data_IF_853237425431
#
_entry.id   IF_853237425431
#
_cell.length_a   1.000
_cell.length_b   1.000
_cell.length_c   1.000
_cell.angle_alpha   90.00
_cell.angle_beta   90.00
_cell.angle_gamma   90.00
#
_symmetry.space_group_name_H-M   'P 1'
#
loop_
_entity.id
_entity.type
_entity.pdbx_description
1 polymer ?
#
# COMPACT_ATOMS: atom_id res chain seq x y z
N UNK A 1 8.87 13.16 -12.41
CA UNK A 1 10.22 13.05 -11.31
C UNK A 1 8.65 12.32 -10.15
N UNK A 2 9.77 11.54 -9.58
CA UNK A 2 9.34 10.47 -8.45
C UNK A 2 9.36 11.63 -7.35
N UNK A 3 9.13 11.60 -6.40
CA UNK A 3 9.47 11.91 -4.79
C UNK A 3 8.51 11.16 -3.67
N UNK A 4 9.57 11.05 -2.50
CA UNK A 4 8.89 10.31 -1.74
C UNK A 4 9.11 11.60 -0.61
N UNK A 5 8.38 11.05 0.01
CA UNK A 5 8.02 11.80 1.35
C UNK A 5 8.15 11.10 2.29
N UNK A 6 8.92 10.96 3.07
CA UNK A 6 9.58 9.83 4.21
C UNK A 6 9.16 10.61 5.15
N UNK A 7 8.11 10.46 6.17
CA UNK A 7 8.60 11.00 7.42
C UNK A 7 7.26 10.17 8.37
N UNK A 8 7.45 10.23 9.97
CA UNK A 8 6.79 9.52 10.83
C UNK A 8 5.40 9.90 10.66
N UNK A 9 4.19 9.37 11.07
CA UNK A 9 2.78 8.85 11.26
C UNK A 9 2.45 10.45 12.03
N UNK A 10 2.20 11.18 11.95
CA UNK A 10 1.50 12.75 12.96
C UNK A 10 2.37 13.79 12.98
N UNK A 11 3.27 13.94 11.91
CA UNK A 11 4.32 14.77 10.79
C UNK A 11 3.27 15.89 9.69
N UNK A 12 2.41 15.38 9.54
CA UNK A 12 1.31 16.60 9.00
C UNK A 12 1.61 16.11 6.87
N UNK A 13 1.65 14.59 6.80
CA UNK A 13 1.88 14.54 5.34
C UNK A 13 0.58 14.92 4.70
N UNK A 14 -0.61 14.31 5.01
CA UNK A 14 -1.89 14.68 4.38
C UNK A 14 -2.25 15.80 4.43
N UNK A 15 -1.59 16.91 5.75
CA UNK A 15 -2.11 17.89 5.42
C UNK A 15 -1.20 19.28 4.52
N UNK A 16 0.34 18.54 4.58
CA UNK A 16 1.34 19.22 3.47
C UNK A 16 0.24 18.87 1.78
N UNK A 17 0.02 17.63 2.05
CA UNK A 17 -0.68 17.63 0.67
C UNK A 17 -1.34 18.00 0.21
N UNK A 18 -2.71 18.38 1.53
CA UNK A 18 -4.12 19.35 1.66
C UNK A 18 -3.61 20.59 0.98
N UNK A 19 -2.45 21.33 1.46
CA UNK A 19 -1.90 22.57 1.25
C UNK A 19 -1.59 22.65 -0.47
N UNK A 20 -0.30 21.85 -0.93
CA UNK A 20 0.07 21.94 -2.19
C UNK A 20 -1.17 21.77 -3.49
N UNK A 21 -2.17 21.09 -2.91
CA UNK A 21 -3.06 21.17 -3.66
C UNK A 21 -3.73 22.42 -3.46
N UNK A 22 -4.36 23.24 -2.52
CA UNK A 22 -5.69 24.25 -2.66
C UNK A 22 -4.21 25.50 -3.24
N UNK A 23 -3.10 25.77 -2.88
CA UNK A 23 -2.19 26.58 -3.56
C UNK A 23 -1.52 26.58 -4.36
N UNK A 24 -1.78 25.45 -5.72
CA UNK A 24 -1.92 25.31 -6.68
C UNK A 24 -2.87 24.77 -7.85
N UNK A 25 -4.09 26.18 -7.93
CA UNK A 25 -4.79 25.35 -8.48
C UNK A 25 -5.02 25.18 -10.34
N UNK A 26 -3.60 25.98 -10.53
CA UNK A 26 -3.37 25.77 -11.57
C UNK A 26 -2.92 24.31 -12.09
N UNK A 27 -2.68 23.37 -11.56
CA UNK A 27 -1.93 22.11 -11.34
C UNK A 27 -3.37 21.39 -11.00
N UNK A 28 -3.17 20.17 -12.16
CA UNK A 28 -4.26 18.92 -11.59
C UNK A 28 -3.76 17.99 -11.22
N UNK A 29 -4.57 17.32 -10.11
CA UNK A 29 -3.63 16.50 -9.78
C UNK A 29 -4.93 15.12 -9.45
N UNK A 30 -4.03 13.61 -8.97
CA UNK A 30 -5.04 12.51 -8.57
C UNK A 30 -4.25 12.07 -7.18
N UNK A 31 -5.36 12.03 -6.35
CA UNK A 31 -5.01 12.04 -5.06
C UNK A 31 -5.65 10.60 -4.31
N UNK A 32 -4.13 9.82 -4.36
CA UNK A 32 -4.86 8.41 -3.72
C UNK A 32 -4.69 8.13 -2.50
N UNK A 33 -5.68 7.81 -1.54
CA UNK A 33 -5.65 7.21 -0.08
C UNK A 33 -6.30 5.72 0.30
N UNK A 34 -5.76 5.44 1.05
CA UNK A 34 -5.48 3.75 1.69
C UNK A 34 -7.29 3.77 1.57
N UNK A 35 -7.96 4.65 2.42
CA UNK A 35 -9.34 4.61 2.99
C UNK A 35 -10.48 5.30 2.64
N UNK A 36 -11.49 5.45 2.86
CA UNK A 36 -12.89 6.40 2.50
C UNK A 36 -12.55 8.02 3.43
N UNK A 37 -12.60 7.26 4.79
CA UNK A 37 -12.66 8.26 5.25
C UNK A 37 -11.72 9.09 5.16
N UNK A 38 -10.68 8.89 4.54
CA UNK A 38 -9.52 9.73 3.87
C UNK A 38 -9.60 10.19 3.06
N UNK A 39 -10.57 9.86 2.13
CA UNK A 39 -11.18 10.10 0.84
C UNK A 39 -12.09 11.85 1.64
N UNK A 40 -13.17 11.51 2.23
CA UNK A 40 -13.84 12.33 2.82
C UNK A 40 -13.22 13.32 3.31
N UNK A 41 -12.00 13.33 4.62
CA UNK A 41 -11.03 14.09 4.96
C UNK A 41 -10.21 15.09 4.02
N UNK A 42 -9.66 14.36 2.95
CA UNK A 42 -9.05 15.65 2.05
C UNK A 42 -10.16 16.34 1.42
N UNK A 43 -10.73 15.85 1.06
CA UNK A 43 -12.74 16.41 0.36
C UNK A 43 -12.72 17.79 1.15
N UNK A 44 -13.01 17.64 2.43
CA UNK A 44 -13.38 18.46 3.65
C UNK A 44 -12.49 19.49 3.34
N UNK A 45 -11.24 19.08 4.13
CA UNK A 45 -10.53 20.20 3.73
C UNK A 45 -9.40 20.85 2.10
N UNK A 46 -10.17 19.87 1.58
CA UNK A 46 -10.00 20.73 0.16
C UNK A 46 -10.75 21.86 -0.76
N UNK A 47 -10.03 23.11 -0.71
CA UNK A 47 -11.49 24.02 -1.08
C UNK A 47 -11.31 24.52 -2.25
N UNK A 48 -11.65 23.50 -3.26
CA UNK A 48 -11.08 23.45 -4.66
C UNK A 48 -12.51 23.05 -5.68
N UNK A 49 -13.14 24.17 -6.51
CA UNK A 49 -14.54 23.40 -6.77
C UNK A 49 -14.02 22.43 -7.79
N UNK A 50 -13.11 22.33 -8.95
CA UNK A 50 -12.58 21.70 -9.66
C UNK A 50 -11.99 19.99 -9.44
N UNK A 51 -11.97 19.89 -7.97
CA UNK A 51 -11.57 18.85 -6.86
C UNK A 51 -13.20 17.68 -7.05
N UNK A 52 -12.70 16.64 -7.54
CA UNK A 52 -13.68 16.00 -7.60
C UNK A 52 -13.13 14.40 -6.32
N UNK A 53 -14.16 14.18 -5.26
CA UNK A 53 -14.21 12.92 -4.44
C UNK A 53 -14.88 11.80 -4.90
N UNK A 54 -14.24 10.30 -5.08
CA UNK A 54 -14.73 9.33 -5.44
C UNK A 54 -14.97 8.21 -4.45
N UNK A 55 -15.77 7.39 -4.66
CA UNK A 55 -15.71 6.60 -3.38
C UNK A 55 -15.11 5.15 -3.98
N UNK A 56 -14.98 4.14 -3.06
CA UNK A 56 -14.24 2.84 -2.94
C UNK A 56 -15.26 1.54 -3.67
N UNK A 57 -16.45 2.03 -3.60
CA UNK A 57 -17.38 0.99 -4.26
C UNK A 57 -17.65 0.74 -6.19
N UNK A 58 -16.31 -0.38 -6.15
CA UNK A 58 -16.21 -0.85 -7.53
C UNK A 58 -17.30 -0.96 -8.42
N UNK A 59 -17.84 -0.03 -8.57
CA UNK A 59 -19.08 -0.36 -9.84
C UNK A 59 -18.52 0.30 -10.83
N UNK A 60 -19.19 -0.37 -11.95
CA UNK A 60 -18.85 -0.06 -13.47
C UNK A 60 -18.82 1.62 -13.71
N UNK A 61 -19.69 2.39 -12.55
CA UNK A 61 -20.15 3.42 -13.15
C UNK A 61 -19.28 4.42 -12.26
N UNK A 62 -18.47 4.02 -11.43
CA UNK A 62 -17.31 4.99 -10.34
C UNK A 62 -15.82 4.98 -11.52
N UNK A 63 -15.72 3.66 -12.02
CA UNK A 63 -14.67 3.67 -12.79
C UNK A 63 -14.89 4.80 -14.30
N UNK A 64 -16.35 4.91 -14.53
CA UNK A 64 -16.72 5.82 -15.71
C UNK A 64 -16.41 7.45 -15.07
N UNK A 65 -17.29 7.32 -13.87
CA UNK A 65 -17.07 8.75 -13.32
C UNK A 65 -15.42 9.40 -12.88
N UNK A 66 -14.95 8.23 -12.82
CA UNK A 66 -12.90 8.87 -12.86
C UNK A 66 -12.72 8.91 -14.50
N UNK A 67 -12.85 8.44 -15.64
CA UNK A 67 -13.02 8.72 -16.69
C UNK A 67 -13.18 10.21 -17.10
N UNK A 68 -14.19 10.21 -16.20
CA UNK A 68 -15.24 11.41 -16.67
C UNK A 68 -14.81 13.18 -16.28
N UNK A 69 -14.00 12.97 -14.82
CA UNK A 69 -13.62 13.63 -14.07
C UNK A 69 -12.08 13.73 -14.63
N UNK A 70 -11.18 12.65 -15.32
CA UNK A 70 -10.42 13.25 -16.32
C UNK A 70 -10.58 13.75 -17.82
N UNK A 71 -11.60 13.67 -18.44
CA UNK A 71 -11.51 14.23 -19.33
C UNK A 71 -12.54 15.45 -19.06
N UNK A 72 -12.72 16.06 -18.48
CA UNK A 72 -13.53 17.33 -17.86
C UNK A 72 -12.12 18.00 -17.28
N UNK A 73 -10.87 17.45 -17.22
CA UNK A 73 -9.58 18.09 -16.58
C UNK A 73 -9.86 18.48 -15.35
N UNK A 74 -10.55 17.86 -14.27
CA UNK A 74 -11.03 17.38 -13.08
C UNK A 74 -9.97 17.32 -12.13
N UNK A 75 -9.05 17.29 -10.69
CA UNK A 75 -8.48 17.02 -9.71
C UNK A 75 -9.45 15.83 -9.30
N UNK A 76 -8.92 14.61 -9.06
CA UNK A 76 -9.42 13.63 -8.63
C UNK A 76 -9.04 13.22 -7.06
N UNK A 77 -9.86 13.19 -5.92
CA UNK A 77 -9.62 12.40 -5.06
C UNK A 77 -10.00 10.79 -4.24
N UNK A 78 -9.62 10.01 -4.88
CA UNK A 78 -10.04 8.54 -4.63
C UNK A 78 -9.06 7.22 -3.67
N UNK A 79 -9.47 6.17 -3.67
CA UNK A 79 -8.33 4.87 -2.86
C UNK A 79 -7.50 4.67 -3.92
N UNK A 80 -6.42 3.66 -3.06
CA UNK A 80 -6.06 2.50 -3.90
C UNK A 80 -6.21 1.77 -4.73
N UNK A 81 -7.50 1.32 -3.88
CA UNK A 81 -8.40 0.34 -4.66
C UNK A 81 -8.78 0.49 -5.71
N UNK A 82 -9.13 1.55 -6.02
CA UNK A 82 -10.11 2.17 -7.38
C UNK A 82 -8.76 2.28 -8.56
N UNK A 83 -7.82 2.98 -7.64
CA UNK A 83 -6.81 2.98 -8.91
C UNK A 83 -6.27 1.83 -9.59
N UNK A 84 -6.02 0.84 -8.93
CA UNK A 84 -5.21 -0.46 -8.84
C UNK A 84 -6.18 -1.27 -10.44
N UNK A 85 -7.55 -0.20 -10.57
CA UNK A 85 -8.26 -0.98 -11.37
C UNK A 85 -8.28 -0.34 -12.47
N UNK A 86 -7.52 0.64 -12.56
CA UNK A 86 -7.73 1.48 -13.69
C UNK A 86 -6.67 0.64 -14.82
N UNK A 87 -7.23 0.75 -16.13
CA UNK A 87 -6.25 0.14 -17.24
C UNK A 87 -5.44 1.19 -17.53
N UNK A 88 -4.53 0.74 -19.04
CA UNK A 88 -3.58 1.44 -19.58
C UNK A 88 -4.58 2.79 -20.46
N UNK A 89 -5.07 2.06 -20.61
CA UNK A 89 -6.38 2.46 -21.85
C UNK A 89 -6.79 4.46 -21.08
N UNK A 90 -6.34 4.69 -20.50
CA UNK A 90 -7.00 6.06 -19.17
C UNK A 90 -5.54 6.49 -19.55
N UNK A 91 -4.42 6.36 -19.27
CA UNK A 91 -3.05 6.69 -19.28
C UNK A 91 -3.20 7.89 -19.95
N UNK A 92 -3.41 7.97 -21.80
CA UNK A 92 -2.86 8.83 -22.90
C UNK A 92 -3.34 10.63 -22.48
N UNK A 93 -4.55 10.46 -21.47
CA UNK A 93 -5.36 11.82 -21.19
C UNK A 93 -4.89 12.31 -19.52
N UNK A 94 -4.27 11.36 -19.35
CA UNK A 94 -3.53 11.87 -17.76
C UNK A 94 -2.30 12.31 -18.32
N UNK A 95 -1.80 11.81 -19.04
CA UNK A 95 -0.69 12.26 -19.95
C UNK A 95 -0.49 13.57 -20.42
N UNK A 96 -1.50 13.65 -21.59
CA UNK A 96 -2.13 14.88 -22.21
C UNK A 96 -2.28 16.16 -20.92
N UNK A 97 -3.36 15.35 -19.96
CA UNK A 97 -3.58 16.76 -18.85
C UNK A 97 -2.41 16.84 -17.94
N UNK A 98 -1.24 16.49 -18.08
CA UNK A 98 -0.22 16.93 -17.00
C UNK A 98 -0.48 16.67 -15.82
N UNK A 99 -1.37 15.56 -15.11
CA UNK A 99 -1.56 15.49 -13.85
C UNK A 99 -0.43 14.79 -13.02
N UNK A 100 -0.54 15.08 -11.61
CA UNK A 100 0.71 15.17 -11.01
C UNK A 100 -0.16 14.24 -9.65
N UNK A 101 0.56 13.24 -9.39
CA UNK A 101 -0.01 12.12 -8.81
C UNK A 101 0.55 12.57 -7.24
N UNK A 102 -0.42 12.56 -6.07
CA UNK A 102 -0.18 12.06 -4.69
C UNK A 102 -0.66 11.15 -4.47
N UNK A 103 0.11 10.18 -3.61
CA UNK A 103 0.05 8.83 -2.92
C UNK A 103 0.15 9.19 -1.35
N UNK A 104 -1.11 8.79 -0.74
CA UNK A 104 -0.75 8.74 0.58
C UNK A 104 -0.93 7.59 0.88
N UNK A 105 0.28 7.20 1.92
CA UNK A 105 0.74 5.93 2.20
C UNK A 105 1.61 5.65 0.98
N UNK A 106 1.87 3.95 1.34
CA UNK A 106 1.99 3.26 -0.20
C UNK A 106 1.52 2.21 -0.55
N UNK A 107 0.83 2.16 -1.86
CA UNK A 107 0.34 1.51 -2.89
C UNK A 107 0.83 0.13 -2.93
N UNK A 108 -0.07 -1.24 -2.89
CA UNK A 108 0.53 -2.42 -3.29
C UNK A 108 1.24 -2.36 -4.50
N UNK A 109 2.04 -2.96 -5.20
CA UNK A 109 2.78 -2.73 -5.95
C UNK A 109 3.09 -4.00 -6.35
N UNK A 110 3.42 -5.39 -5.56
CA UNK A 110 3.38 -6.83 -5.95
C UNK A 110 2.07 -7.12 -5.11
N UNK A 111 1.42 -8.05 -6.13
CA UNK A 111 0.36 -8.69 -5.99
C UNK A 111 0.52 -10.36 -6.10
N UNK A 112 0.29 -11.38 -5.03
CA UNK A 112 -0.02 -12.40 -5.26
C UNK A 112 -1.29 -12.94 -6.12
N UNK A 113 -1.15 -13.94 -6.56
CA UNK A 113 -2.55 -14.62 -6.97
C UNK A 113 -3.36 -14.19 -7.87
N UNK A 114 -3.15 -13.49 -9.27
CA UNK A 114 -4.01 -12.69 -10.19
C UNK A 114 -4.77 -13.40 -10.89
N UNK A 115 -4.71 -14.97 -10.72
CA UNK A 115 -4.76 -15.61 -11.54
C UNK A 115 -4.47 -17.29 -10.52
N UNK A 116 -5.74 -17.63 -10.34
CA UNK A 116 -5.74 -19.23 -9.97
C UNK A 116 -4.76 -20.11 -10.50
N UNK A 117 -4.54 -21.25 -9.93
CA UNK A 117 -3.63 -21.88 -10.16
C UNK A 117 -3.80 -23.02 -11.69
N UNK A 118 -5.41 -23.32 -11.60
CA UNK A 118 -6.05 -24.48 -12.57
C UNK A 118 -6.23 -23.63 -13.31
N UNK A 119 -6.48 -22.21 -13.73
CA UNK A 119 -7.10 -21.35 -14.82
C UNK A 119 -5.55 -21.53 -15.36
N UNK A 120 -4.14 -20.95 -14.68
CA UNK A 120 -3.08 -20.69 -15.00
C UNK A 120 -2.69 -21.62 -15.95
N UNK A 121 -2.24 -23.33 -15.12
CA UNK A 121 -2.23 -24.44 -15.71
C UNK A 121 -3.38 -24.70 -17.24
N UNK A 122 -4.53 -24.37 -16.94
CA UNK A 122 -4.88 -23.93 -18.31
C UNK A 122 -4.55 -23.35 -19.65
N UNK A 123 -4.34 -22.15 -19.05
CA UNK A 123 -3.67 -21.06 -20.14
C UNK A 123 -2.43 -21.38 -20.76
N UNK A 124 -1.74 -22.12 -19.67
CA UNK A 124 -0.47 -22.77 -19.89
C UNK A 124 -0.56 -23.98 -21.35
N UNK A 125 -1.18 -25.26 -20.53
CA UNK A 125 -1.48 -26.26 -21.66
C UNK A 125 -2.03 -25.92 -22.59
N UNK A 126 -3.26 -24.97 -22.75
CA UNK A 126 -3.95 -24.64 -23.95
C UNK A 126 -2.72 -23.42 -25.18
N UNK A 127 -1.55 -23.26 -24.56
CA UNK A 127 -0.58 -22.82 -24.99
C UNK A 127 -0.76 -21.25 -25.68
N UNK A 128 -1.85 -20.77 -24.18
CA UNK A 128 -1.94 -19.14 -24.36
C UNK A 128 -1.45 -18.52 -24.09
N UNK A 129 -0.22 -18.64 -22.97
CA UNK A 129 0.66 -18.14 -22.26
C UNK A 129 1.70 -18.85 -22.68
N UNK A 130 3.50 -18.65 -21.77
CA UNK A 130 4.63 -19.82 -22.24
C UNK A 130 5.01 -18.77 -20.66
N UNK A 131 6.53 -19.07 -20.25
CA UNK A 131 7.07 -18.91 -19.30
C UNK A 131 8.80 -18.57 -19.82
N UNK A 132 9.60 -17.52 -19.71
CA UNK A 132 10.88 -17.09 -19.77
C UNK A 132 11.61 -17.36 -18.74
N UNK A 133 12.94 -17.93 -18.22
CA UNK A 133 13.38 -17.81 -17.13
C UNK A 133 14.17 -16.46 -16.96
N UNK A 134 14.18 -15.92 -15.92
CA UNK A 134 15.21 -14.68 -15.69
C UNK A 134 16.39 -14.65 -15.08
N UNK A 135 17.22 -13.76 -14.63
CA UNK A 135 18.28 -13.96 -13.99
C UNK A 135 18.86 -14.64 -12.56
N UNK A 136 17.26 -14.29 -11.97
CA UNK A 136 16.85 -15.10 -10.64
C UNK A 136 16.58 -16.05 -10.98
N UNK A 137 17.17 -17.22 -10.10
CA UNK A 137 16.61 -18.51 -10.34
C UNK A 137 15.44 -18.96 -9.74
N UNK A 138 14.68 -19.95 -10.11
CA UNK A 138 13.07 -19.86 -9.59
C UNK A 138 11.85 -19.01 -10.01
N UNK A 139 12.47 -18.42 -11.33
CA UNK A 139 11.73 -17.18 -11.22
C UNK A 139 11.74 -16.64 -12.98
N UNK A 140 10.49 -16.75 -13.10
CA UNK A 140 10.41 -16.92 -14.67
C UNK A 140 9.10 -15.80 -15.03
N UNK A 141 9.07 -14.74 -16.03
CA UNK A 141 8.64 -13.73 -16.79
C UNK A 141 7.43 -14.84 -17.58
N UNK A 142 5.70 -14.21 -17.33
CA UNK A 142 5.03 -14.95 -18.02
C UNK A 142 4.52 -13.99 -19.36
N UNK A 143 4.75 -14.50 -20.71
CA UNK A 143 4.37 -14.13 -21.56
C UNK A 143 2.94 -14.33 -22.41
N UNK A 144 1.93 -13.66 -23.39
CA UNK A 144 0.73 -14.70 -24.12
C UNK A 144 1.43 -15.13 -25.33
N UNK A 145 0.65 -15.38 -26.00
CA UNK A 145 0.82 -16.03 -26.96
C UNK A 145 1.04 -15.03 -28.22
N UNK A 146 1.86 -15.00 -29.46
CA UNK A 146 1.52 -14.01 -30.23
C UNK A 146 -0.14 -14.39 -31.18
N UNK A 147 -0.54 -15.83 -30.59
CA UNK A 147 -1.57 -15.57 -31.46
C UNK A 147 -2.82 -15.48 -30.65
N UNK A 148 -2.54 -14.63 -29.48
CA UNK A 148 -3.45 -14.25 -28.41
C UNK A 148 -3.98 -12.98 -28.60
N UNK A 149 -3.88 -12.32 -29.35
CA UNK A 149 -3.95 -10.77 -29.76
C UNK A 149 -5.06 -10.58 -29.43
N UNK A 150 -6.13 -10.96 -29.57
CA UNK A 150 -8.08 -10.74 -28.89
C UNK A 150 -8.04 -12.02 -27.91
N UNK A 151 -7.69 -11.61 -26.67
CA UNK A 151 -8.39 -12.28 -25.54
C UNK A 151 -9.31 -11.78 -24.66
N UNK A 152 -11.04 -11.73 -25.25
CA UNK A 152 -11.80 -11.49 -24.75
C UNK A 152 -12.31 -12.36 -23.19
N UNK A 153 -11.62 -13.58 -23.06
CA UNK A 153 -12.00 -13.76 -21.77
C UNK A 153 -11.63 -13.20 -20.23
N UNK A 154 -12.29 -13.74 -19.72
CA UNK A 154 -12.19 -13.78 -17.96
C UNK A 154 -10.65 -13.20 -17.61
N UNK A 155 -9.51 -13.81 -17.96
CA UNK A 155 -8.03 -13.19 -17.45
C UNK A 155 -7.76 -11.95 -18.52
N UNK A 156 -8.47 -10.99 -18.89
CA UNK A 156 -8.22 -10.31 -20.03
C UNK A 156 -6.97 -9.33 -18.96
N UNK A 157 -7.03 -8.48 -18.11
CA UNK A 157 -6.32 -8.25 -17.30
C UNK A 157 -4.92 -8.81 -17.14
N UNK A 158 -5.18 -10.05 -16.79
CA UNK A 158 -3.21 -10.95 -16.51
C UNK A 158 -2.83 -11.15 -17.89
N UNK A 159 -4.19 -10.84 -19.27
CA UNK A 159 -3.31 -11.32 -20.14
C UNK A 159 -2.39 -9.90 -20.67
N UNK A 160 -2.76 -8.92 -20.16
CA UNK A 160 -2.22 -7.47 -20.82
C UNK A 160 -0.86 -7.09 -19.73
N UNK A 161 -0.99 -7.57 -18.44
CA UNK A 161 -0.11 -7.49 -17.68
C UNK A 161 0.82 -8.31 -18.06
N UNK A 162 0.88 -9.92 -18.16
CA UNK A 162 1.90 -10.78 -19.44
C UNK A 162 2.81 -10.30 -20.31
N UNK A 163 1.33 -9.25 -21.20
CA UNK A 163 2.10 -8.46 -22.61
C UNK A 163 3.05 -7.48 -22.37
N UNK A 164 3.18 -7.13 -21.21
CA UNK A 164 4.15 -5.94 -20.48
C UNK A 164 5.26 -6.46 -19.27
N UNK A 165 5.10 -7.94 -19.59
CA UNK A 165 6.45 -8.11 -18.95
C UNK A 165 6.24 -8.19 -17.46
N UNK A 166 4.79 -8.23 -16.74
CA UNK A 166 4.32 -7.60 -15.39
C UNK A 166 3.98 -9.20 -14.38
N UNK A 167 3.98 -10.03 -14.90
CA UNK A 167 3.62 -11.61 -14.57
C UNK A 167 4.83 -12.34 -14.53
N UNK A 168 5.01 -12.83 -13.24
CA UNK A 168 5.69 -13.77 -12.99
C UNK A 168 5.79 -14.68 -12.23
N UNK A 169 6.26 -15.55 -12.70
CA UNK A 169 5.98 -17.47 -12.22
C UNK A 169 7.13 -17.77 -11.13
N UNK A 170 7.15 -18.02 -9.53
CA UNK A 170 8.18 -18.66 -8.85
C UNK A 170 8.00 -19.61 -8.72
N UNK A 171 9.22 -19.95 -8.50
CA UNK A 171 9.02 -21.59 -8.18
C UNK A 171 7.85 -22.82 -9.12
N UNK A 172 7.53 -22.66 -9.92
CA UNK A 172 6.56 -22.91 -10.74
C UNK A 172 4.86 -23.09 -9.82
N UNK A 173 4.91 -22.54 -8.83
CA UNK A 173 4.13 -21.94 -8.07
C UNK A 173 3.23 -21.42 -7.93
N UNK A 174 3.80 -20.16 -7.53
CA UNK A 174 3.48 -18.77 -7.52
C UNK A 174 3.01 -17.63 -8.63
N UNK A 175 2.15 -17.16 -8.87
CA UNK A 175 1.67 -16.07 -9.98
C UNK A 175 2.12 -14.86 -9.12
N UNK A 176 2.77 -13.76 -9.31
CA UNK A 176 2.77 -12.95 -8.92
C UNK A 176 2.52 -11.66 -10.30
N UNK A 177 1.84 -10.57 -9.76
CA UNK A 177 1.75 -9.28 -10.72
C UNK A 177 2.60 -8.18 -10.35
N UNK A 178 3.14 -7.21 -11.05
CA UNK A 178 4.11 -6.50 -10.70
C UNK A 178 3.74 -5.15 -11.16
N UNK A 179 3.09 -4.41 -10.29
CA UNK A 179 2.56 -2.92 -11.01
C UNK A 179 3.38 -2.51 -12.27
N UNK A 180 3.05 -2.15 -13.44
CA UNK A 180 3.64 -1.78 -14.15
C UNK A 180 4.41 -0.27 -14.26
N UNK A 181 5.51 0.09 -14.79
CA UNK A 181 5.96 1.58 -14.18
C UNK A 181 5.28 2.50 -14.70
N UNK A 182 4.96 2.46 -15.82
CA UNK A 182 4.09 3.35 -16.28
C UNK A 182 2.82 3.91 -16.00
N UNK A 183 2.41 3.00 -14.32
CA UNK A 183 1.23 3.19 -13.71
C UNK A 183 1.39 4.68 -13.15
N UNK A 184 2.70 4.86 -12.22
CA UNK A 184 3.51 6.27 -12.10
C UNK A 184 3.98 6.72 -12.86
N UNK A 185 4.68 6.12 -13.93
CA UNK A 185 5.56 7.12 -15.13
C UNK A 185 5.07 8.10 -15.90
N UNK A 186 3.88 7.74 -16.13
CA UNK A 186 2.57 8.43 -17.06
C UNK A 186 2.39 10.30 -16.16
N UNK A 187 2.43 10.21 -14.95
CA UNK A 187 2.13 10.75 -14.51
C UNK A 187 3.44 12.44 -14.58
N UNK A 188 3.36 13.46 -14.44
CA UNK A 188 4.53 14.74 -15.01
C UNK A 188 5.08 14.75 -13.59
N UNK A 189 4.22 14.49 -12.20
CA UNK A 189 5.33 14.40 -10.68
C UNK A 189 4.87 13.79 -10.23
N UNK A 190 5.17 13.15 -9.14
CA UNK A 190 4.60 11.78 -8.25
C UNK A 190 5.28 12.19 -6.99
N UNK A 191 4.35 12.10 -6.19
CA UNK A 191 4.23 12.25 -4.60
C UNK A 191 4.03 11.21 -3.84
N UNK A 192 4.80 10.01 -3.72
CA UNK A 192 4.63 9.24 -2.67
C UNK A 192 5.20 9.25 -0.87
N UNK A 193 4.00 9.38 -0.47
CA UNK A 193 4.24 10.14 1.36
C UNK A 193 4.19 8.53 1.85
N UNK A 194 5.21 8.20 2.85
CA UNK A 194 5.01 7.13 3.12
C UNK A 194 6.22 7.04 4.87
N UNK A 195 6.47 6.29 5.31
CA UNK A 195 7.21 6.24 6.55
C UNK A 195 8.14 4.79 6.00
N UNK A 196 9.66 5.29 6.51
CA UNK A 196 10.50 3.82 6.35
C UNK A 196 10.73 3.11 5.10
N UNK A 197 10.75 4.61 4.16
CA UNK A 197 10.76 3.54 2.61
C UNK A 197 11.80 2.80 2.55
N UNK A 198 12.70 2.92 2.37
CA UNK A 198 14.19 1.94 2.61
C UNK A 198 13.46 0.90 2.42
N UNK A 199 12.98 0.07 3.89
CA UNK A 199 12.40 -0.74 3.92
C UNK A 199 10.74 -1.46 3.46
N UNK A 200 10.21 -0.27 2.33
CA UNK A 200 9.33 -0.36 1.67
C UNK A 200 9.43 -1.34 0.65
N UNK A 201 8.17 -1.81 0.48
CA UNK A 201 7.86 -2.38 -1.09
C UNK A 201 7.88 -1.67 -2.11
N UNK A 202 7.92 -0.07 -1.94
CA UNK A 202 8.01 1.01 -2.82
C UNK A 202 9.27 0.84 -3.15
N UNK A 203 10.01 0.73 -2.47
CA UNK A 203 11.67 1.40 -2.53
C UNK A 203 12.17 -0.38 -3.16
N UNK A 204 11.59 -1.39 -3.21
CA UNK A 204 12.38 -2.52 -4.07
C UNK A 204 11.84 -2.52 -5.33
N UNK A 205 10.30 -1.76 -5.09
CA UNK A 205 9.51 -1.81 -6.82
C UNK A 205 10.21 -0.61 -7.76
N UNK A 206 10.90 0.57 -6.98
CA UNK A 206 11.64 1.24 -8.04
C UNK A 206 12.95 0.90 -7.89
N UNK A 207 13.62 0.29 -7.25
CA UNK A 207 14.94 -0.70 -7.73
C UNK A 207 14.97 -1.75 -8.78
N UNK A 208 13.72 -2.31 -9.07
CA UNK A 208 13.53 -3.31 -9.77
C UNK A 208 13.42 -2.56 -11.18
N UNK A 209 12.84 -1.16 -11.23
CA UNK A 209 12.26 -0.92 -12.64
C UNK A 209 13.39 0.10 -12.59
N UNK A 210 14.51 0.58 -11.93
CA UNK A 210 15.42 1.40 -12.32
C UNK A 210 14.97 2.93 -12.48
N UNK A 211 13.70 3.15 -11.63
CA UNK A 211 13.62 4.30 -11.69
C UNK A 211 14.06 5.41 -10.02
N UNK A 212 14.76 6.27 -11.05
CA UNK A 212 14.89 7.18 -10.06
C UNK A 212 14.09 8.13 -9.68
N UNK A 213 14.58 8.62 -7.84
CA UNK A 213 13.75 9.30 -7.04
C UNK A 213 14.26 10.32 -6.39
N UNK A 214 13.96 11.32 -5.75
CA UNK A 214 14.40 12.25 -4.78
C UNK A 214 13.93 12.02 -3.46
N UNK A 215 14.27 11.40 -2.63
CA UNK A 215 14.35 11.48 -0.99
C UNK A 215 14.64 12.55 -0.50
N UNK A 216 13.19 12.51 0.75
CA UNK A 216 12.74 13.86 0.87
C UNK A 216 12.26 13.34 2.60
N UNK A 217 12.42 14.32 3.50
CA UNK A 217 12.11 14.38 4.83
C UNK A 217 10.52 15.43 4.85
N UNK A 218 10.16 15.56 5.92
CA UNK A 218 8.94 16.63 5.93
C UNK A 218 9.44 16.98 7.07
N UNK A 219 9.40 18.22 7.71
CA UNK A 219 9.43 19.32 8.24
C UNK A 219 8.84 19.93 8.74
N UNK A 220 7.91 20.50 10.19
CA UNK A 220 6.87 21.21 10.39
C UNK A 220 7.61 22.48 11.16
N UNK A 221 7.80 23.41 10.45
CA UNK A 221 8.00 24.59 11.04
C UNK A 221 7.39 25.56 11.51
N UNK A 222 7.28 27.22 11.73
CA UNK A 222 6.15 27.82 12.41
C UNK A 222 5.44 28.83 11.42
N UNK A 223 6.09 28.62 10.00
CA UNK A 223 5.70 28.59 8.75
C UNK A 223 4.95 27.70 7.57
N UNK A 224 4.63 26.79 8.25
CA UNK A 224 3.96 25.42 7.93
C UNK A 224 5.31 24.03 7.38
N UNK A 225 5.00 23.43 6.63
CA UNK A 225 5.69 21.93 6.20
C UNK A 225 6.78 22.60 4.86
N UNK A 226 7.44 21.78 5.04
CA UNK A 226 9.15 21.65 4.34
C UNK A 226 9.33 20.77 4.08
N UNK A 227 9.79 20.51 2.41
CA UNK A 227 10.39 19.29 2.55
C UNK A 227 11.96 19.41 2.07
N UNK A 228 13.21 18.82 3.17
CA UNK A 228 14.09 19.10 2.86
C UNK A 228 14.74 17.45 2.01
N UNK A 229 15.88 17.05 2.10
CA UNK A 229 16.73 15.82 1.82
C UNK A 229 16.76 15.31 2.91
N UNK A 230 15.62 13.71 2.88
CA UNK A 230 15.89 12.86 3.60
C UNK A 230 17.69 12.78 4.15
N UNK A 231 17.32 12.60 6.09
CA UNK A 231 18.59 12.72 6.62
C UNK A 231 18.83 11.24 6.94
N UNK A 232 18.17 10.19 6.61
CA UNK A 232 18.66 8.62 6.51
C UNK A 232 18.39 8.20 7.80
N UNK A 233 18.19 8.73 8.64
CA UNK A 233 18.30 8.57 10.32
C UNK A 233 17.28 8.43 10.61
N UNK A 234 16.78 7.18 10.83
CA UNK A 234 14.88 6.77 11.29
C UNK A 234 15.85 6.81 12.98
N UNK A 235 15.17 7.36 14.02
CA UNK A 235 15.09 7.52 15.47
C UNK A 235 13.99 7.31 15.99
N UNK A 236 13.34 6.42 16.86
CA UNK A 236 12.39 6.24 17.56
C UNK A 236 12.37 6.88 19.03
N UNK A 237 13.73 7.56 19.33
CA UNK A 237 14.02 8.16 20.35
C UNK A 237 12.54 9.07 21.37
N UNK A 238 12.29 9.67 20.20
CA UNK A 238 11.59 10.95 20.43
C UNK A 238 9.89 10.21 21.20
N UNK A 239 9.93 8.42 20.52
CA UNK A 239 9.03 7.83 20.87
C UNK A 239 8.69 7.32 22.37
N UNK A 240 10.08 6.99 22.62
CA UNK A 240 10.62 6.35 24.04
C UNK A 240 9.93 7.06 25.44
N UNK A 241 9.51 8.37 25.64
CA UNK A 241 8.95 8.48 26.84
C UNK A 241 7.53 8.50 26.53
N UNK A 242 6.49 8.01 25.27
CA UNK A 242 5.35 7.68 25.15
C UNK A 242 4.82 6.65 25.18
N UNK A 243 6.06 5.37 25.14
CA UNK A 243 6.32 4.08 25.27
C UNK A 243 6.20 3.72 26.47
N UNK A 244 5.26 3.16 27.14
CA UNK A 244 5.34 2.29 28.43
C UNK A 244 5.37 0.78 28.24
N UNK A 245 6.45 0.38 28.55
CA UNK A 245 7.00 -1.09 28.51
C UNK A 245 6.47 -2.10 29.47
N UNK A 246 5.16 -2.36 30.21
CA UNK A 246 4.45 -3.54 30.74
C UNK A 246 5.46 -5.08 30.86
N UNK A 247 6.47 -4.97 31.98
CA UNK A 247 6.86 -5.50 32.40
C UNK A 247 6.89 -6.55 33.49
N UNK A 248 5.66 -7.41 33.37
CA UNK A 248 5.08 -8.60 34.61
C UNK A 248 5.54 -9.44 34.21
N UNK A 249 6.00 -10.42 35.49
CA UNK A 249 6.95 -11.64 34.62
C UNK A 249 5.56 -12.32 35.11
N UNK A 250 4.21 -12.29 35.68
CA UNK A 250 2.88 -13.42 35.39
C UNK A 250 2.58 -13.19 34.39
N UNK A 251 2.17 -11.95 33.95
CA UNK A 251 1.68 -12.13 32.27
C UNK A 251 2.70 -12.58 31.52
N UNK A 252 4.02 -12.30 31.52
CA UNK A 252 4.85 -12.84 30.97
C UNK A 252 5.70 -14.42 30.94
N UNK A 253 5.11 -14.84 31.49
CA UNK A 253 5.40 -16.45 31.92
C UNK A 253 5.00 -17.25 30.74
N UNK A 254 3.94 -16.84 29.69
CA UNK A 254 3.74 -17.50 28.95
C UNK A 254 4.30 -17.70 27.35
N UNK A 255 5.14 -16.82 27.87
CA UNK A 255 6.35 -16.70 26.44
C UNK A 255 7.17 -17.00 27.00
N UNK A 256 7.66 -17.73 28.25
CA UNK A 256 9.27 -18.38 28.96
C UNK A 256 9.23 -19.46 28.16
N UNK A 257 10.45 -19.59 27.85
CA UNK A 257 10.87 -20.84 26.87
C UNK A 257 11.02 -22.03 28.06
N UNK A 258 10.40 -23.13 27.80
CA UNK A 258 10.37 -24.25 28.52
C UNK A 258 11.04 -25.75 27.82
N UNK A 259 11.85 -26.53 28.87
CA UNK A 259 12.52 -27.91 28.06
C UNK A 259 11.41 -28.51 27.55
N UNK A 260 10.26 -28.63 27.22
CA UNK A 260 8.86 -28.88 26.06
C UNK A 260 8.24 -28.13 25.49
N UNK A 261 8.72 -26.73 25.89
CA UNK A 261 8.29 -25.77 24.72
C UNK A 261 9.48 -24.88 24.44
N UNK A 262 10.33 -25.02 22.90
CA UNK A 262 10.88 -24.52 22.74
C UNK A 262 10.91 -22.90 21.93
N UNK A 263 9.74 -22.66 21.41
CA UNK A 263 9.29 -21.46 20.62
C UNK A 263 7.78 -21.14 21.50
N UNK A 264 7.28 -20.81 21.91
CA UNK A 264 6.30 -20.09 22.79
C UNK A 264 6.02 -19.19 21.88
N UNK A 265 4.32 -19.32 21.68
CA UNK A 265 3.83 -18.07 21.25
C UNK A 265 3.84 -18.10 19.32
N UNK A 266 4.54 -18.61 18.94
CA UNK A 266 4.99 -19.18 17.50
C UNK A 266 4.08 -19.85 16.77
N UNK A 267 3.89 -19.94 15.20
CA UNK A 267 3.03 -20.43 14.73
C UNK A 267 2.79 -21.51 14.67
N UNK A 268 3.82 -22.41 15.08
CA UNK A 268 3.87 -23.96 15.47
C UNK A 268 3.19 -24.46 17.28
N UNK A 269 3.04 -23.25 18.28
CA UNK A 269 2.62 -22.83 19.49
C UNK A 269 1.28 -23.23 19.26
N UNK A 270 0.83 -22.45 18.00
CA UNK A 270 -0.72 -22.45 18.43
C UNK A 270 -1.37 -23.17 17.54
N UNK A 271 -0.43 -24.08 16.31
CA UNK A 271 -1.38 -25.25 15.69
C UNK A 271 -1.40 -26.64 16.13
N UNK A 272 -0.74 -26.46 17.72
CA UNK A 272 -0.61 -27.86 18.29
C UNK A 272 -2.09 -27.86 19.28
N UNK A 273 -2.53 -28.83 18.99
CA UNK A 273 -3.91 -29.69 19.50
C UNK A 273 -3.61 -30.18 20.89
N UNK A 274 -4.33 -29.74 21.91
CA UNK A 274 -4.37 -30.47 23.14
C UNK A 274 -5.16 -29.65 24.28
N UNK A 275 -5.63 -30.47 25.22
CA UNK A 275 -6.05 -30.06 26.39
C UNK A 275 -5.71 -28.86 26.88
N UNK A 276 -4.39 -28.99 27.28
CA UNK A 276 -3.31 -27.92 27.82
C UNK A 276 -3.03 -26.69 27.12
N UNK A 277 -3.13 -26.38 25.56
CA UNK A 277 -2.84 -25.82 24.73
C UNK A 277 -4.46 -25.09 24.78
N UNK A 278 -5.59 -25.16 24.94
CA UNK A 278 -6.67 -24.41 24.58
C UNK A 278 -6.95 -23.92 26.56
N UNK A 279 -6.33 -24.56 27.59
CA UNK A 279 -6.08 -23.56 28.66
C UNK A 279 -5.27 -22.44 28.78
N UNK A 280 -3.81 -22.58 27.79
CA UNK A 280 -3.20 -21.60 27.97
C UNK A 280 -3.89 -20.51 26.83
N UNK A 281 -4.45 -20.69 26.05
CA UNK A 281 -4.78 -20.02 25.50
C UNK A 281 -5.96 -19.27 26.36
N UNK A 282 -6.60 -19.97 26.66
CA UNK A 282 -7.88 -19.24 27.37
C UNK A 282 -7.50 -18.54 28.61
N UNK A 283 -6.00 -19.01 29.44
CA UNK A 283 -5.74 -17.90 30.04
C UNK A 283 -4.90 -16.53 29.43
N UNK A 284 -4.02 -16.68 28.52
CA UNK A 284 -3.54 -15.58 27.46
C UNK A 284 -4.81 -14.33 27.21
N UNK A 285 -5.82 -15.15 26.83
CA UNK A 285 -6.75 -14.10 26.89
C UNK A 285 -7.65 -13.57 27.72
N UNK A 286 -8.07 -14.08 29.13
CA UNK A 286 -8.15 -14.01 30.01
C UNK A 286 -7.28 -12.83 31.03
N UNK A 287 -5.60 -12.77 30.40
CA UNK A 287 -4.66 -12.07 30.75
C UNK A 287 -5.06 -10.87 30.25
N UNK A 288 -4.84 -10.68 29.06
CA UNK A 288 -5.09 -9.46 28.13
C UNK A 288 -6.04 -8.25 28.44
N UNK A 289 -6.92 -9.42 28.79
CA UNK A 289 -8.63 -8.52 28.93
C UNK A 289 -8.22 -7.83 30.18
N UNK A 290 -7.69 -8.72 31.24
CA UNK A 290 -7.41 -7.71 32.52
C UNK A 290 -6.62 -6.56 32.21
N UNK A 291 -5.44 -6.66 31.73
CA UNK A 291 -4.51 -5.83 31.29
C UNK A 291 -5.50 -4.40 30.95
N UNK A 292 -6.28 -4.85 29.81
CA UNK A 292 -6.98 -3.71 29.21
C UNK A 292 -7.69 -2.88 29.48
N UNK A 293 -8.51 -3.51 30.54
CA UNK A 293 -9.72 -3.43 31.86
C UNK A 293 -8.54 -2.39 33.11
N UNK A 294 -7.85 -2.69 33.05
CA UNK A 294 -7.21 -2.12 34.40
C UNK A 294 -5.93 -0.68 33.81
N UNK A 295 -5.57 -1.07 32.37
CA UNK A 295 -4.99 -0.06 31.79
C UNK A 295 -6.20 1.39 31.23
N UNK A 296 -7.46 0.91 30.69
CA UNK A 296 -8.32 1.39 30.08
C UNK A 296 -9.32 2.48 31.36
N UNK A 297 -9.22 2.07 32.49
CA UNK A 297 -9.68 3.26 33.07
C UNK A 297 -8.48 4.12 33.70
N UNK A 298 -7.08 3.99 33.60
CA UNK A 298 -6.26 4.85 33.54
C UNK A 298 -6.26 5.89 32.48
N UNK A 299 -6.19 5.34 31.29
CA UNK A 299 -6.44 6.08 30.15
C UNK A 299 -7.75 7.25 30.09
N UNK A 300 -9.13 6.52 30.96
CA UNK A 300 -10.24 7.70 31.47
C UNK A 300 -9.72 8.66 32.37
N UNK A 301 -8.89 8.34 33.19
CA UNK A 301 -8.81 9.66 34.14
C UNK A 301 -7.49 10.25 33.97
N UNK A 302 -6.57 9.96 32.64
CA UNK A 302 -5.67 10.90 32.41
C UNK A 302 -6.10 11.96 30.78
N UNK A 303 -7.36 11.73 30.57
CA UNK A 303 -8.10 12.16 29.48
C UNK A 303 -9.04 13.19 30.85
N UNK A 304 -9.19 13.31 31.63
CA UNK A 304 -9.97 14.19 32.48
C UNK A 304 -9.20 14.72 32.97
N UNK A 305 -7.92 14.93 33.11
CA UNK A 305 -7.04 16.03 34.05
C UNK A 305 -5.95 16.36 32.79
N UNK A 306 -6.34 16.53 31.40
CA UNK A 306 -5.93 18.14 30.91
C UNK A 306 -6.50 18.61 29.99
#
# INVERSE_FOLDING_TARGET
MITIVDAVMGTGKSTWAINEVNNNPAKKYIILTPYLDEVDRYKADTSRPDVVALDDDITDTKTAGFRDAIKQGKSVITTHKLFSHLYLEEFPQIQQGEYELIIDETITLVEEEVINKDDFNMLLSTKKIWTEPTKIDGMFIVHPEAHGVDYHGSHRAFMDAARGEHVFRINNTTVVFVVPPEKLTVFKNVHIMTYFFEGSETHCWLQLHKIDFNHKELERDNGGHKLLPHSLNYSGAKYKPLITIFDDKKLNAIGEKGRKLKEPLAQGWFKQKGKDRKKEIKQLKKRWLSLFEQYSVIFKWSLCLN
#
